data_IF_515929305857
#
_entry.id   IF_515929305857
#
_cell.length_a   1.000
_cell.length_b   1.000
_cell.length_c   1.000
_cell.angle_alpha   90.00
_cell.angle_beta   90.00
_cell.angle_gamma   90.00
#
_symmetry.space_group_name_H-M   'P 1'
#
loop_
_entity.id
_entity.type
_entity.pdbx_description
1 polymer ?
#
# COMPACT_ATOMS: atom_id res chain seq x y z
N UNK A 1 31.76 0.16 -23.50
CA UNK A 1 30.75 -0.67 -22.84
C UNK A 1 31.55 -1.17 -21.23
N UNK A 2 32.24 -2.19 -21.43
CA UNK A 2 33.22 -2.58 -20.16
C UNK A 2 33.35 -1.88 -18.96
N UNK A 3 33.16 -0.70 -18.69
CA UNK A 3 33.55 -0.06 -17.65
C UNK A 3 32.30 0.54 -16.72
N UNK A 4 30.85 0.26 -17.79
CA UNK A 4 29.42 0.08 -17.06
C UNK A 4 29.16 -1.59 -16.82
N UNK A 5 29.58 -2.29 -17.03
CA UNK A 5 29.74 -3.88 -16.73
C UNK A 5 30.28 -4.30 -15.30
N UNK A 6 31.65 -3.54 -15.48
CA UNK A 6 32.20 -3.47 -14.06
C UNK A 6 31.78 -2.78 -12.84
N UNK A 7 30.71 -1.91 -13.30
CA UNK A 7 30.25 -1.17 -12.44
C UNK A 7 29.67 -1.99 -11.50
N UNK A 8 28.25 -2.33 -12.81
CA UNK A 8 27.16 -3.60 -12.21
C UNK A 8 27.95 -4.37 -11.49
N UNK A 9 28.52 -5.20 -11.79
CA UNK A 9 29.33 -6.04 -11.31
C UNK A 9 29.63 -6.08 -9.65
N UNK A 10 30.55 -5.16 -9.45
CA UNK A 10 30.79 -4.35 -8.10
C UNK A 10 29.59 -3.52 -7.29
N UNK A 11 28.47 -3.88 -8.13
CA UNK A 11 27.22 -3.59 -7.24
C UNK A 11 26.53 -4.89 -6.74
N UNK A 12 26.27 -5.59 -7.28
CA UNK A 12 26.08 -7.04 -7.16
C UNK A 12 26.93 -7.61 -6.13
N UNK A 13 28.16 -7.75 -6.03
CA UNK A 13 29.41 -8.42 -5.76
C UNK A 13 29.30 -7.62 -4.33
N UNK A 14 28.63 -6.39 -3.65
CA UNK A 14 28.91 -6.04 -2.83
C UNK A 14 27.74 -5.86 -1.82
N UNK A 15 26.29 -6.20 -2.93
CA UNK A 15 24.65 -6.91 -2.42
C UNK A 15 24.67 -7.98 -2.34
N UNK A 16 25.48 -9.09 -2.41
CA UNK A 16 25.77 -10.24 -2.05
C UNK A 16 26.57 -10.26 -0.72
N UNK A 17 27.55 -9.64 -0.67
CA UNK A 17 28.65 -9.68 0.47
C UNK A 17 27.51 -9.20 2.09
N UNK A 18 26.57 -7.89 1.82
CA UNK A 18 25.95 -7.42 2.94
C UNK A 18 24.52 -8.34 3.02
N UNK A 19 23.93 -9.05 1.83
CA UNK A 19 23.31 -10.53 2.26
C UNK A 19 23.30 -11.46 2.59
N UNK A 20 24.77 -11.92 2.89
CA UNK A 20 25.64 -12.89 3.51
C UNK A 20 25.56 -12.60 5.29
N UNK A 21 26.24 -10.95 5.35
CA UNK A 21 26.30 -10.78 6.47
C UNK A 21 25.24 -10.86 7.15
N UNK A 22 24.24 -9.93 6.38
CA UNK A 22 22.85 -10.07 7.36
C UNK A 22 21.81 -11.46 7.75
N UNK A 23 22.41 -12.40 6.72
CA UNK A 23 21.78 -13.88 7.07
C UNK A 23 22.52 -14.50 8.01
N UNK A 24 23.99 -14.39 8.47
CA UNK A 24 24.59 -15.03 9.40
C UNK A 24 25.00 -13.94 10.78
N UNK A 25 24.54 -13.05 10.92
CA UNK A 25 24.08 -12.26 12.12
C UNK A 25 23.02 -12.70 12.95
N UNK A 26 23.37 -12.93 14.33
CA UNK A 26 23.07 -13.74 15.39
C UNK A 26 21.75 -12.93 16.69
N UNK A 27 21.60 -11.98 16.14
CA UNK A 27 20.85 -10.69 16.48
C UNK A 27 19.77 -9.72 15.87
N UNK A 28 18.67 -9.33 16.19
CA UNK A 28 17.25 -8.59 15.47
C UNK A 28 18.39 -6.65 15.19
N UNK A 29 19.25 -6.79 16.32
CA UNK A 29 19.76 -5.31 16.51
C UNK A 29 21.02 -5.22 15.23
N UNK A 30 21.89 -6.22 15.24
CA UNK A 30 22.75 -5.94 14.00
C UNK A 30 22.43 -6.40 12.93
N UNK A 31 20.99 -7.12 12.19
CA UNK A 31 20.57 -6.98 11.37
C UNK A 31 20.07 -6.25 11.10
N UNK A 32 19.48 -4.91 11.79
CA UNK A 32 18.98 -3.96 11.65
C UNK A 32 19.61 -2.49 11.33
N UNK A 33 21.11 -2.58 12.03
CA UNK A 33 22.29 -1.58 11.74
C UNK A 33 22.55 -1.65 10.00
N UNK A 34 22.72 -3.44 9.96
CA UNK A 34 23.41 -3.09 8.36
C UNK A 34 21.97 -2.80 7.13
N UNK A 35 20.61 -3.19 7.96
CA UNK A 35 19.54 -2.04 6.74
C UNK A 35 19.50 -0.90 6.99
N UNK A 36 20.28 -0.34 7.43
CA UNK A 36 20.09 1.22 7.67
C UNK A 36 20.89 2.04 6.83
N UNK A 37 22.19 1.41 5.43
CA UNK A 37 22.33 2.44 4.62
C UNK A 37 21.59 2.63 3.67
N UNK A 38 21.60 3.83 3.37
CA UNK A 38 20.61 4.48 2.54
C UNK A 38 20.96 4.21 0.79
N UNK A 39 22.66 3.59 0.25
CA UNK A 39 22.91 3.23 -0.84
C UNK A 39 21.96 1.59 -1.02
N UNK A 40 21.08 1.26 0.12
CA UNK A 40 20.87 0.09 -1.02
C UNK A 40 19.12 -0.56 -0.99
N UNK A 41 18.48 1.17 -1.32
CA UNK A 41 16.96 1.38 -1.85
C UNK A 41 15.83 -0.13 -1.99
N UNK A 42 16.39 -1.12 -3.21
CA UNK A 42 15.09 -1.84 -3.09
C UNK A 42 15.48 -3.32 -2.17
N UNK A 43 17.19 -3.46 -2.03
CA UNK A 43 17.35 -4.58 -1.90
C UNK A 43 17.02 -4.98 0.00
N UNK A 44 17.28 -3.58 0.70
CA UNK A 44 16.84 -3.54 1.86
C UNK A 44 15.35 -3.57 2.06
N UNK A 45 14.58 -2.92 1.25
CA UNK A 45 13.29 -2.82 1.25
C UNK A 45 12.45 -4.39 0.72
N UNK A 46 13.40 -5.08 -0.04
CA UNK A 46 13.12 -6.92 -0.29
C UNK A 46 12.99 -7.42 1.08
N UNK A 47 14.51 -7.05 1.98
CA UNK A 47 15.17 -7.81 2.89
C UNK A 47 14.17 -7.55 4.37
N UNK A 48 13.41 -5.88 4.85
CA UNK A 48 12.61 -5.68 4.91
C UNK A 48 11.29 -6.32 4.99
N UNK A 49 10.72 -6.05 3.78
CA UNK A 49 9.35 -6.99 3.20
C UNK A 49 9.38 -8.18 4.12
N UNK A 50 10.58 -9.11 3.40
CA UNK A 50 10.66 -10.90 3.65
C UNK A 50 11.11 -10.99 5.45
N UNK A 51 11.69 -9.97 5.85
CA UNK A 51 11.92 -10.49 7.78
C UNK A 51 10.10 -9.66 8.01
N UNK A 52 9.54 -8.80 7.64
CA UNK A 52 8.03 -8.25 7.65
C UNK A 52 6.70 -9.39 7.55
N UNK A 53 7.22 -10.23 6.36
CA UNK A 53 6.22 -10.98 5.63
C UNK A 53 7.01 -12.87 6.64
N UNK A 54 8.00 -12.71 7.23
CA UNK A 54 8.84 -13.77 7.97
C UNK A 54 8.60 -13.79 9.74
N UNK A 55 8.84 -12.13 9.88
CA UNK A 55 8.76 -11.97 11.22
C UNK A 55 7.67 -11.58 12.16
N UNK A 56 6.14 -12.11 11.12
CA UNK A 56 4.90 -12.25 11.97
C UNK A 56 4.56 -13.83 11.76
N UNK A 57 5.63 -14.84 12.77
CA UNK A 57 5.54 -16.37 12.96
C UNK A 57 4.65 -16.38 13.63
N UNK A 58 4.64 -15.53 14.90
CA UNK A 58 3.56 -14.97 15.73
C UNK A 58 1.83 -15.32 14.85
N UNK A 59 1.59 -14.74 13.84
CA UNK A 59 0.42 -14.80 13.34
C UNK A 59 0.23 -15.89 12.22
N UNK A 60 1.30 -16.71 11.93
CA UNK A 60 1.13 -17.85 11.02
C UNK A 60 0.99 -18.99 12.16
N UNK A 61 1.73 -18.38 13.42
CA UNK A 61 1.93 -19.66 14.44
C UNK A 61 0.67 -19.62 15.08
N UNK A 62 -0.69 -18.85 15.12
CA UNK A 62 -1.77 -18.03 15.41
C UNK A 62 -3.24 -18.68 14.59
N UNK A 63 -2.55 -18.16 13.00
CA UNK A 63 -3.67 -19.05 12.50
C UNK A 63 -3.28 -20.86 11.75
N UNK A 64 -1.91 -21.21 11.79
CA UNK A 64 -1.99 -22.76 11.84
C UNK A 64 -2.66 -23.24 13.17
N UNK A 65 -2.27 -22.54 14.35
CA UNK A 65 -2.63 -23.03 15.95
C UNK A 65 -4.24 -22.90 16.16
N UNK A 66 -5.11 -22.20 15.35
CA UNK A 66 -6.69 -22.01 15.18
C UNK A 66 -7.09 -22.94 14.22
N UNK A 67 -6.49 -23.07 13.27
CA UNK A 67 -6.76 -24.93 12.32
C UNK A 67 -6.70 -25.87 12.90
N UNK A 68 -5.59 -26.14 13.69
CA UNK A 68 -5.41 -26.88 14.39
C UNK A 68 -6.23 -27.04 15.49
N UNK A 69 -7.20 -25.98 16.05
CA UNK A 69 -7.72 -26.52 17.20
C UNK A 69 -9.05 -26.78 16.97
N UNK A 70 -9.68 -26.05 15.83
CA UNK A 70 -10.61 -26.57 14.35
C UNK A 70 -10.94 -27.68 14.43
N UNK A 71 -9.47 -28.12 13.25
CA UNK A 71 -9.91 -29.65 13.05
C UNK A 71 -9.82 -30.65 14.20
N UNK A 72 -8.76 -30.29 15.60
CA UNK A 72 -9.07 -31.04 16.29
C UNK A 72 -10.74 -31.03 17.27
N UNK A 73 -11.52 -30.05 17.30
CA UNK A 73 -12.49 -30.35 17.48
C UNK A 73 -13.67 -30.85 16.65
N UNK A 74 -13.15 -30.96 15.39
CA UNK A 74 -14.32 -31.43 14.41
C UNK A 74 -13.77 -33.03 14.84
N UNK A 75 -12.78 -33.36 14.41
CA UNK A 75 -12.07 -34.96 15.49
C UNK A 75 -12.42 -35.51 16.64
N UNK A 76 -13.18 -34.53 17.31
CA UNK A 76 -13.43 -34.81 18.86
C UNK A 76 -14.82 -35.19 18.33
N UNK A 77 -15.37 -34.26 17.96
CA UNK A 77 -17.41 -34.39 17.37
C UNK A 77 -16.97 -35.80 16.80
N UNK A 78 -16.37 -35.86 15.69
CA UNK A 78 -16.63 -37.58 15.19
C UNK A 78 -16.58 -38.27 15.68
N UNK A 79 -15.07 -38.52 16.92
CA UNK A 79 -14.88 -39.72 17.11
C UNK A 79 -16.23 -40.05 18.45
N UNK A 80 -16.68 -38.83 19.24
CA UNK A 80 -17.62 -38.56 19.66
C UNK A 80 -18.78 -39.51 18.95
N UNK A 81 -19.45 -39.05 17.43
CA UNK A 81 -20.44 -39.81 16.80
C UNK A 81 -20.47 -40.94 16.66
N UNK A 82 -19.11 -41.42 16.05
CA UNK A 82 -18.71 -42.60 16.10
C UNK A 82 -18.79 -43.87 17.06
N UNK A 83 -18.60 -42.91 18.41
CA UNK A 83 -18.54 -44.06 19.77
C UNK A 83 -20.02 -43.83 19.76
N UNK A 84 -20.99 -42.89 19.59
CA UNK A 84 -22.49 -42.97 19.81
C UNK A 84 -22.95 -44.43 18.99
N UNK A 85 -22.52 -43.93 17.63
CA UNK A 85 -23.08 -45.33 16.42
C UNK A 85 -22.30 -46.58 17.58
N UNK A 86 -21.02 -46.67 17.70
CA UNK A 86 -20.80 -48.27 18.51
C UNK A 86 -21.27 -48.77 19.82
N UNK A 87 -21.96 -47.20 20.54
CA UNK A 87 -22.74 -47.72 21.60
C UNK A 87 -24.10 -48.13 21.74
N UNK A 88 -24.43 -47.59 20.03
CA UNK A 88 -26.03 -47.78 20.41
C UNK A 88 -26.16 -48.81 20.12
N UNK A 89 -27.72 -49.07 22.04
CA UNK A 89 -27.82 -50.61 21.41
C UNK A 89 -28.90 -51.54 20.23
N UNK A 90 -29.24 -50.33 20.21
CA UNK A 90 -30.53 -50.22 18.97
C UNK A 90 -30.53 -51.84 18.11
N UNK A 91 -29.31 -51.92 17.29
CA UNK A 91 -29.66 -52.95 16.64
C UNK A 91 -28.95 -54.39 17.19
N UNK A 92 -28.35 -54.60 18.51
CA UNK A 92 -28.40 -55.68 19.48
C UNK A 92 -29.13 -55.87 20.15
N UNK A 93 -30.46 -55.04 20.60
CA UNK A 93 -31.67 -54.82 21.20
C UNK A 93 -32.44 -55.62 20.41
N UNK A 94 -32.81 -55.15 19.37
CA UNK A 94 -33.48 -55.65 18.14
C UNK A 94 -33.60 -57.04 17.52
N UNK A 95 -32.07 -57.95 17.73
CA UNK A 95 -31.61 -59.05 17.64
C UNK A 95 -31.77 -59.83 18.94
N UNK A 96 -31.53 -59.30 20.19
CA UNK A 96 -32.08 -60.07 21.00
C UNK A 96 -33.58 -59.86 21.06
N UNK A 97 -34.43 -58.79 20.92
CA UNK A 97 -36.07 -58.92 20.31
C UNK A 97 -36.39 -60.21 19.74
N UNK A 98 -35.81 -59.88 18.57
CA UNK A 98 -36.10 -61.27 17.39
C UNK A 98 -35.70 -63.01 18.32
N UNK A 99 -34.80 -62.59 18.68
CA UNK A 99 -34.61 -64.51 19.53
C UNK A 99 -35.55 -64.81 20.40
N UNK A 100 -35.63 -63.72 21.29
CA UNK A 100 -36.97 -63.79 22.57
C UNK A 100 -38.47 -64.13 21.86
N UNK A 101 -38.88 -63.44 20.77
CA UNK A 101 -40.15 -63.12 20.61
C UNK A 101 -40.59 -63.95 18.95
N UNK A 102 -39.52 -64.34 18.24
CA UNK A 102 -39.68 -64.64 17.12
C UNK A 102 -38.94 -63.07 15.92
N UNK A 103 -39.26 -64.04 14.85
CA UNK A 103 -39.65 -62.34 13.58
C UNK A 103 -40.77 -61.83 13.83
N UNK A 104 -40.45 -60.16 14.52
CA UNK A 104 -42.00 -59.89 14.36
C UNK A 104 -42.64 -59.80 12.73
N UNK A 105 -43.83 -60.16 12.66
CA UNK A 105 -44.22 -60.67 11.47
C UNK A 105 -44.28 -60.11 10.54
N UNK A 106 -44.80 -60.28 9.08
CA UNK A 106 -44.53 -59.65 7.78
C UNK A 106 -45.43 -58.17 8.04
N UNK A 107 -46.11 -57.41 8.91
CA UNK A 107 -46.85 -56.41 9.35
C UNK A 107 -45.39 -55.55 9.41
N UNK A 108 -44.64 -56.02 10.26
CA UNK A 108 -43.57 -54.91 11.24
C UNK A 108 -42.66 -54.68 10.54
N UNK A 109 -42.04 -56.15 9.59
CA UNK A 109 -40.97 -56.01 8.22
C UNK A 109 -41.22 -54.98 7.64
N UNK A 110 -42.34 -54.91 7.36
CA UNK A 110 -43.11 -53.69 6.23
C UNK A 110 -42.65 -52.52 6.35
N UNK A 111 -43.56 -52.24 7.60
CA UNK A 111 -43.25 -50.88 9.13
C UNK A 111 -41.95 -50.62 8.81
N UNK A 112 -40.77 -51.39 9.09
CA UNK A 112 -39.56 -50.84 9.20
C UNK A 112 -39.02 -50.57 7.81
N UNK A 113 -39.30 -51.01 6.91
CA UNK A 113 -39.07 -51.26 5.57
C UNK A 113 -39.21 -49.22 5.18
N UNK A 114 -40.82 -49.13 5.41
CA UNK A 114 -41.27 -47.88 5.42
C UNK A 114 -40.36 -46.84 6.14
N UNK A 115 -40.00 -47.31 7.28
CA UNK A 115 -39.39 -46.16 7.75
C UNK A 115 -38.28 -46.15 7.66
N UNK A 116 -37.59 -46.33 7.41
CA UNK A 116 -35.81 -46.99 6.57
C UNK A 116 -36.14 -45.66 5.34
N UNK A 117 -37.05 -45.83 3.95
CA UNK A 117 -37.03 -44.93 3.40
C UNK A 117 -37.75 -43.52 3.66
N UNK A 118 -38.36 -43.17 4.75
CA UNK A 118 -38.72 -41.86 4.74
C UNK A 118 -37.49 -41.52 5.50
N UNK A 119 -36.56 -42.29 6.53
CA UNK A 119 -35.66 -42.07 7.13
C UNK A 119 -34.14 -41.07 5.53
N UNK A 120 -34.11 -42.14 4.97
CA UNK A 120 -33.62 -41.98 3.73
C UNK A 120 -33.59 -40.88 3.05
N UNK A 121 -35.18 -40.41 2.58
CA UNK A 121 -35.57 -39.50 2.12
C UNK A 121 -35.37 -37.90 3.04
N UNK A 122 -35.54 -38.12 4.64
CA UNK A 122 -35.20 -36.81 5.53
C UNK A 122 -33.64 -36.53 5.34
N UNK A 123 -32.76 -37.96 5.13
CA UNK A 123 -31.31 -37.81 4.80
C UNK A 123 -30.55 -37.21 3.78
N UNK A 124 -31.64 -37.47 3.03
CA UNK A 124 -30.93 -36.94 1.28
C UNK A 124 -31.36 -35.59 1.40
N UNK A 125 -32.70 -34.76 1.79
CA UNK A 125 -33.27 -33.44 1.72
C UNK A 125 -32.02 -32.98 3.09
N UNK A 126 -31.83 -33.83 3.87
CA UNK A 126 -31.01 -32.48 4.71
C UNK A 126 -29.73 -32.13 4.32
N UNK A 127 -28.87 -33.28 3.46
CA UNK A 127 -27.61 -33.24 2.64
C UNK A 127 -27.97 -32.18 1.47
N UNK A 128 -28.97 -32.00 0.88
CA UNK A 128 -29.23 -31.46 -0.53
C UNK A 128 -29.01 -29.85 0.01
N UNK A 129 -30.24 -29.43 1.48
CA UNK A 129 -30.59 -28.47 2.14
C UNK A 129 -28.93 -27.80 2.52
N UNK A 130 -28.11 -28.71 2.89
CA UNK A 130 -26.94 -28.52 3.87
C UNK A 130 -25.85 -27.83 2.29
N UNK A 131 -25.93 -28.51 1.10
CA UNK A 131 -24.89 -28.38 -0.19
C UNK A 131 -25.93 -26.81 -0.24
N UNK A 132 -26.92 -26.50 -0.56
CA UNK A 132 -27.36 -25.29 -1.07
C UNK A 132 -27.01 -23.56 0.05
N UNK A 133 -26.98 -24.30 1.25
CA UNK A 133 -26.46 -23.44 1.96
C UNK A 133 -24.76 -23.10 1.86
N UNK A 134 -24.45 -24.04 1.82
CA UNK A 134 -22.98 -23.66 1.45
C UNK A 134 -22.66 -23.35 0.44
N UNK A 135 -22.87 -23.71 -0.92
CA UNK A 135 -23.23 -22.66 -2.46
C UNK A 135 -23.41 -21.25 -2.22
N UNK A 136 -24.49 -20.65 -1.13
CA UNK A 136 -24.89 -19.50 -1.17
C UNK A 136 -24.13 -18.93 -0.17
N UNK A 137 -23.44 -19.27 0.73
CA UNK A 137 -22.01 -19.02 1.26
C UNK A 137 -21.28 -18.48 1.00
N UNK A 138 -20.27 -19.42 -0.28
CA UNK A 138 -19.47 -19.27 -1.43
C UNK A 138 -19.96 -18.27 -2.20
N UNK A 139 -20.70 -17.92 -2.97
CA UNK A 139 -21.27 -17.05 -3.97
C UNK A 139 -21.28 -15.77 -3.35
N UNK A 140 -21.81 -15.54 -1.79
CA UNK A 140 -21.69 -14.19 -0.86
C UNK A 140 -20.12 -14.23 -0.85
N UNK A 141 -19.73 -15.23 -0.49
CA UNK A 141 -18.29 -14.85 0.00
C UNK A 141 -17.13 -14.25 -0.96
N UNK A 142 -17.59 -14.93 -2.50
CA UNK A 142 -16.87 -14.34 -3.72
C UNK A 142 -17.33 -12.66 -3.99
N UNK A 143 -18.51 -12.40 -4.00
CA UNK A 143 -19.14 -11.14 -4.32
C UNK A 143 -18.87 -10.15 -3.57
N UNK A 144 -18.33 -10.54 -1.49
CA UNK A 144 -17.77 -9.74 -1.10
C UNK A 144 -16.11 -9.29 -1.54
N UNK A 145 -15.55 -10.34 -1.43
CA UNK A 145 -14.43 -10.53 -2.01
C UNK A 145 -13.54 -9.44 -2.90
N UNK A 146 -14.85 -9.56 -4.34
CA UNK A 146 -15.15 -8.49 -5.47
C UNK A 146 -15.20 -6.85 -4.87
N UNK A 147 -16.00 -7.05 -3.96
CA UNK A 147 -16.04 -5.21 -3.38
C UNK A 147 -14.62 -5.16 -2.56
N UNK A 148 -14.72 -5.52 -1.96
CA UNK A 148 -13.48 -5.14 -1.18
C UNK A 148 -12.25 -5.14 -2.55
N UNK A 149 -11.97 -6.26 -3.39
CA UNK A 149 -11.07 -5.57 -4.44
C UNK A 149 -11.32 -4.03 -4.86
N UNK A 150 -12.54 -3.97 -5.33
CA UNK A 150 -13.15 -2.35 -5.47
C UNK A 150 -12.78 -1.50 -5.08
N UNK A 151 -12.91 -1.32 -3.79
CA UNK A 151 -12.68 -0.38 -2.71
C UNK A 151 -11.27 -0.30 -2.53
N UNK A 152 -10.28 -1.50 -2.39
CA UNK A 152 -8.82 -1.12 -2.61
C UNK A 152 -8.37 -0.53 -3.70
N UNK A 153 -8.39 -1.17 -5.10
CA UNK A 153 -7.83 -0.15 -6.16
C UNK A 153 -8.82 1.36 -5.96
N UNK A 154 -10.01 1.67 -5.70
CA UNK A 154 -10.46 3.27 -5.78
C UNK A 154 -9.91 4.30 -4.61
N UNK A 155 -9.49 3.36 -3.69
CA UNK A 155 -8.78 4.29 -2.16
C UNK A 155 -7.25 4.11 -2.83
N UNK A 156 -6.00 3.25 -3.27
CA UNK A 156 -5.01 3.81 -4.32
C UNK A 156 -5.15 4.63 -5.40
N UNK A 157 -6.06 4.64 -6.05
CA UNK A 157 -6.87 5.82 -7.19
C UNK A 157 -6.73 7.20 -6.68
N UNK A 158 -7.29 7.38 -5.61
CA UNK A 158 -7.33 8.26 -5.04
C UNK A 158 -6.20 8.86 -3.84
N UNK A 159 -5.45 7.58 -3.76
CA UNK A 159 -3.87 8.26 -2.86
C UNK A 159 -2.99 8.84 -4.27
N UNK A 160 -3.22 8.16 -5.15
CA UNK A 160 -2.46 8.71 -6.57
C UNK A 160 -2.48 10.11 -6.90
N UNK A 161 -4.24 10.14 -6.85
CA UNK A 161 -4.83 11.64 -7.35
C UNK A 161 -4.40 12.17 -6.39
N UNK A 162 -4.09 12.48 -4.76
CA UNK A 162 -3.77 12.76 -3.21
C UNK A 162 -2.25 13.72 -3.87
N UNK A 163 -1.43 12.65 -4.00
CA UNK A 163 0.04 12.49 -4.10
C UNK A 163 0.20 13.48 -5.37
N UNK A 164 -0.54 13.45 -6.45
CA UNK A 164 -0.76 14.49 -7.84
C UNK A 164 -0.64 15.87 -7.27
N UNK A 165 -2.14 16.06 -6.47
CA UNK A 165 -2.48 17.56 -5.78
C UNK A 165 -0.92 18.00 -5.21
N UNK A 166 -0.90 16.86 -4.10
CA UNK A 166 0.26 17.73 -3.49
C UNK A 166 1.32 17.90 -3.82
N UNK A 167 2.11 17.19 -5.36
CA UNK A 167 2.77 17.77 -5.76
C UNK A 167 2.95 19.21 -6.54
N UNK A 168 1.58 19.10 -7.26
CA UNK A 168 1.18 20.64 -7.68
C UNK A 168 0.93 22.10 -6.53
N UNK A 169 0.45 21.64 -5.32
CA UNK A 169 0.45 22.38 -4.66
C UNK A 169 2.04 23.05 -3.91
N UNK A 170 2.93 22.10 -3.77
CA UNK A 170 4.48 21.83 -3.42
C UNK A 170 5.07 23.43 -4.77
N UNK A 171 4.91 22.50 -6.15
CA UNK A 171 5.38 23.60 -7.19
C UNK A 171 4.53 25.04 -7.19
N UNK A 172 3.20 25.33 -6.81
CA UNK A 172 2.89 26.36 -6.49
C UNK A 172 3.23 27.77 -6.12
N UNK A 173 3.56 26.17 -4.66
CA UNK A 173 4.09 27.72 -3.22
C UNK A 173 5.54 28.04 -3.52
N UNK A 174 6.48 27.02 -4.36
CA UNK A 174 7.23 27.58 -4.40
C UNK A 174 7.84 28.63 -5.60
N UNK A 175 6.68 28.78 -6.44
CA UNK A 175 6.74 29.74 -7.59
C UNK A 175 6.00 31.02 -7.08
N UNK A 176 5.37 31.31 -5.77
CA UNK A 176 4.71 32.26 -4.75
C UNK A 176 6.03 32.69 -4.05
N UNK A 177 6.70 31.42 -4.16
CA UNK A 177 7.96 32.50 -3.22
C UNK A 177 8.83 33.07 -3.49
N UNK A 178 9.45 32.37 -4.92
CA UNK A 178 9.82 33.05 -5.73
C UNK A 178 9.59 34.46 -6.67
N UNK A 179 8.21 34.33 -6.52
CA UNK A 179 7.64 36.13 -7.30
C UNK A 179 7.98 36.87 -6.13
N UNK A 180 7.58 36.44 -4.69
CA UNK A 180 7.39 37.31 -3.35
C UNK A 180 9.04 37.86 -3.57
N UNK A 181 9.73 36.85 -3.35
CA UNK A 181 11.17 37.35 -3.49
C UNK A 181 11.65 38.55 -4.37
N UNK A 182 11.53 38.12 -5.69
CA UNK A 182 11.56 39.30 -6.38
C UNK A 182 10.79 40.50 -6.39
N UNK A 183 9.53 40.41 -6.38
CA UNK A 183 8.58 41.84 -5.55
C UNK A 183 9.46 42.56 -5.05
N UNK A 184 10.16 41.72 -3.75
CA UNK A 184 10.74 42.72 -2.55
C UNK A 184 12.38 42.75 -3.02
N UNK A 185 13.19 42.36 -3.87
CA UNK A 185 13.93 43.03 -4.67
C UNK A 185 13.86 44.06 -5.34
N UNK A 186 12.44 44.16 -6.20
CA UNK A 186 12.32 45.28 -6.70
C UNK A 186 11.86 46.50 -5.74
N UNK A 187 10.89 46.29 -4.74
CA UNK A 187 10.88 47.27 -4.01
C UNK A 187 12.18 47.46 -3.20
N UNK A 188 12.89 46.91 -3.09
CA UNK A 188 14.37 47.53 -2.37
C UNK A 188 15.29 48.67 -3.32
N UNK A 189 15.19 47.73 -5.08
CA UNK A 189 15.64 49.02 -5.93
C UNK A 189 14.79 50.52 -5.96
N UNK A 190 13.85 50.21 -5.73
CA UNK A 190 13.20 51.42 -5.89
C UNK A 190 12.96 52.11 -5.19
N UNK A 191 13.21 52.30 -3.76
CA UNK A 191 13.40 52.86 -2.83
C UNK A 191 14.83 53.20 -2.77
N UNK A 192 15.71 52.78 -3.39
CA UNK A 192 17.39 52.71 -3.37
C UNK A 192 17.23 54.20 -4.54
N UNK A 193 16.26 54.18 -5.60
CA UNK A 193 16.52 54.92 -6.68
C UNK A 193 15.60 56.04 -6.24
N UNK A 194 14.76 56.05 -5.35
CA UNK A 194 13.89 56.93 -4.82
C UNK A 194 14.57 57.98 -3.98
N UNK A 195 15.63 57.41 -3.01
CA UNK A 195 17.02 58.20 -2.11
C UNK A 195 17.80 58.69 -2.75
N UNK A 196 18.33 57.81 -4.50
CA UNK A 196 19.57 58.80 -5.00
C UNK A 196 18.80 60.13 -5.90
N UNK A 197 17.45 59.60 -6.33
CA UNK A 197 16.76 61.13 -6.87
C UNK A 197 16.41 61.83 -5.86
N UNK A 198 15.79 61.67 -4.44
CA UNK A 198 16.28 63.03 -3.30
C UNK A 198 17.50 63.73 -3.46
N UNK A 199 18.85 62.57 -3.15
CA UNK A 199 20.13 63.40 -3.29
C UNK A 199 20.39 64.02 -3.98
N UNK A 200 19.59 63.69 -5.19
CA UNK A 200 20.44 64.46 -7.02
C UNK A 200 19.51 65.55 -6.26
N UNK A 201 18.12 66.22 -6.63
CA UNK A 201 17.62 67.18 -6.42
C UNK A 201 17.83 68.13 -5.17
N UNK A 202 18.47 67.79 -4.18
CA UNK A 202 18.78 68.33 -3.22
C UNK A 202 20.48 69.08 -3.79
N UNK A 203 21.27 68.15 -4.11
CA UNK A 203 22.22 68.81 -5.12
C UNK A 203 22.13 70.13 -6.06
N UNK A 204 21.09 69.82 -6.95
CA UNK A 204 19.92 70.87 -7.89
C UNK A 204 20.13 72.12 -7.14
N UNK A 205 19.67 71.54 -6.31
CA UNK A 205 18.55 72.83 -5.34
C UNK A 205 19.63 73.95 -4.57
N UNK A 206 20.95 73.18 -4.36
CA UNK A 206 21.82 74.09 -3.51
C UNK A 206 23.01 74.03 -4.50
N UNK A 207 23.47 74.34 -5.57
CA UNK A 207 24.36 73.81 -6.38
C UNK A 207 24.46 75.31 -6.65
N UNK A 208 23.63 77.11 -6.16
CA UNK A 208 24.12 77.84 -6.43
C UNK A 208 24.63 78.28 -4.71
N UNK A 209 25.33 77.50 -3.85
CA UNK A 209 25.26 78.10 -2.44
C UNK A 209 27.04 78.14 -2.41
N UNK A 210 27.70 77.65 -3.00
CA UNK A 210 29.50 77.75 -2.96
C UNK A 210 30.13 78.51 -4.00
N UNK A 211 31.20 78.68 -3.61
CA UNK A 211 31.93 79.77 -4.67
C UNK A 211 32.76 79.34 -5.09
N UNK A 212 32.73 79.46 -6.55
CA UNK A 212 33.99 79.47 -7.69
C UNK A 212 34.63 77.84 -7.75
N UNK A 213 34.17 77.40 -9.09
CA UNK A 213 35.54 76.83 -9.85
C UNK A 213 34.83 76.13 -11.08
N UNK A 214 36.02 76.21 -12.26
CA UNK A 214 35.26 76.29 -13.43
C UNK A 214 34.12 75.21 -14.29
N UNK A 215 33.69 75.84 -15.07
CA UNK A 215 32.58 74.75 -16.00
C UNK A 215 33.43 73.69 -16.56
N UNK A 216 33.03 72.47 -16.60
CA UNK A 216 33.37 71.36 -16.97
C UNK A 216 32.38 71.07 -18.26
N UNK A 217 32.65 70.76 -19.62
CA UNK A 217 32.04 70.95 -20.63
C UNK A 217 30.63 69.60 -20.79
N UNK A 218 29.57 70.25 -20.82
CA UNK A 218 28.52 69.17 -21.69
C UNK A 218 28.38 68.15 -22.79
N UNK A 219 28.89 66.69 -22.04
CA UNK A 219 28.99 65.67 -23.24
C UNK A 219 27.59 65.23 -23.45
N UNK A 220 27.68 65.33 -24.63
CA UNK A 220 26.01 64.96 -25.26
C UNK A 220 25.15 63.96 -25.17
N UNK A 221 24.33 63.98 -24.74
CA UNK A 221 23.21 62.85 -25.09
C UNK A 221 22.95 62.07 -26.17
N UNK A 222 23.28 60.85 -25.96
CA UNK A 222 22.93 59.17 -26.67
C UNK A 222 22.00 59.16 -26.55
N UNK A 223 20.90 59.01 -27.13
CA UNK A 223 19.48 58.44 -26.92
C UNK A 223 19.72 56.75 -26.96
N UNK A 224 19.72 55.84 -26.18
CA UNK A 224 19.89 54.50 -26.50
C UNK A 224 18.12 53.77 -27.72
N UNK A 225 18.69 53.26 -29.14
CA UNK A 225 17.36 52.99 -29.32
C UNK A 225 16.79 51.94 -29.19
N UNK A 226 15.73 51.86 -29.13
CA UNK A 226 14.66 50.67 -29.09
C UNK A 226 15.44 49.74 -29.84
N UNK A 227 15.73 48.65 -29.33
CA UNK A 227 15.91 47.49 -30.57
C UNK A 227 14.57 46.47 -30.29
N UNK A 228 14.03 46.77 -31.12
CA UNK A 228 12.98 45.67 -31.67
C UNK A 228 13.21 43.99 -32.23
N UNK A 229 13.58 43.36 -31.56
CA UNK A 229 13.63 41.87 -32.12
C UNK A 229 12.28 41.78 -32.24
N UNK A 230 11.74 41.62 -33.25
CA UNK A 230 10.48 40.35 -33.63
C UNK A 230 10.91 39.12 -34.92
N UNK A 231 10.84 38.47 -34.49
CA UNK A 231 10.85 37.19 -35.59
C UNK A 231 10.97 35.95 -34.72
N UNK A 232 9.67 35.22 -34.77
CA UNK A 232 8.70 34.50 -35.45
C UNK A 232 9.80 33.12 -35.84
N UNK A 233 9.17 32.09 -35.07
CA UNK A 233 9.68 30.32 -35.04
C UNK A 233 9.27 29.26 -34.61
N UNK A 234 7.72 29.46 -34.98
CA UNK A 234 7.20 28.45 -35.31
C UNK A 234 7.91 27.00 -35.37
N UNK A 235 8.01 25.44 -35.24
CA UNK A 235 7.01 24.24 -36.18
C UNK A 235 6.36 23.39 -35.24
N UNK A 236 4.79 23.20 -36.06
CA UNK A 236 4.35 21.59 -36.07
C UNK A 236 5.17 20.71 -35.89
N UNK A 237 5.26 19.78 -34.95
CA UNK A 237 4.36 18.75 -35.10
C UNK A 237 4.27 18.14 -33.78
#
# INVERSE_FOLDING_TARGET
>A
KCYKTEKQLGQYEWQLKILREVLSASGTQEREELLKDPTQGELCALVHNIIEKVANPIDLGFLLKEEVEELTTELHVYNQLKKRVDESTFKKDLQRNIQAHGSPGPFWEREQESLLFVIEMKSERIQAQGNKLLQMQVEKNLSLEDQVINVLQNNEDLRVRIDNHQSLLQQLSKEHQDLQGALDRQAGLCQRLTQEKEQLMFKLKHRDSCPTFPSFPIVSEISPQLIRTGQSGLPRS
#
